data_IF_597195034317
#
_entry.id   IF_597195034317
#
_cell.length_a   1.000
_cell.length_b   1.000
_cell.length_c   1.000
_cell.angle_alpha   90.00
_cell.angle_beta   90.00
_cell.angle_gamma   90.00
#
_symmetry.space_group_name_H-M   'P 1'
#
loop_
_entity.id
_entity.type
_entity.pdbx_description
1 polymer ?
#
# COMPACT_ATOMS: atom_id res chain seq x y z
N UNK A 1 -6.97 -2.26 -53.92
CA UNK A 1 -5.92 -2.67 -52.96
C UNK A 1 -6.85 -3.29 -51.43
N UNK A 2 -7.03 -4.21 -50.78
CA UNK A 2 -7.49 -4.15 -49.46
C UNK A 2 -6.28 -3.64 -48.77
N UNK A 3 -6.98 -2.41 -47.80
CA UNK A 3 -6.17 -1.78 -46.97
C UNK A 3 -5.91 -2.41 -45.92
N UNK A 4 -4.62 -2.87 -45.51
CA UNK A 4 -4.24 -3.89 -44.47
C UNK A 4 -4.47 -2.83 -43.26
N UNK A 5 -4.98 -3.16 -42.02
CA UNK A 5 -4.92 -2.50 -40.98
C UNK A 5 -4.00 -2.23 -40.40
N UNK A 6 -3.69 -0.96 -40.10
CA UNK A 6 -2.43 -0.19 -39.03
C UNK A 6 -2.76 -0.56 -37.85
N UNK A 7 -2.44 -1.32 -37.32
CA UNK A 7 -2.42 -2.12 -36.22
C UNK A 7 -1.92 -0.88 -34.97
N UNK A 8 -2.89 -0.28 -34.45
CA UNK A 8 -2.68 1.26 -33.73
C UNK A 8 -2.96 0.48 -31.95
N UNK A 9 -1.14 0.08 -31.55
CA UNK A 9 -1.17 -0.51 -30.03
C UNK A 9 -1.90 -1.76 -29.68
N UNK A 10 -0.82 -2.30 -29.05
CA UNK A 10 -1.34 -3.19 -28.38
C UNK A 10 -2.38 -3.57 -26.83
N UNK A 11 -3.61 -3.72 -27.33
CA UNK A 11 -4.41 -3.54 -25.97
C UNK A 11 -4.43 -4.99 -25.15
N UNK A 12 -4.27 -4.81 -23.83
CA UNK A 12 -4.25 -5.59 -22.71
C UNK A 12 -5.61 -5.97 -22.68
N UNK A 13 -5.99 -7.50 -22.43
CA UNK A 13 -7.55 -7.95 -22.36
C UNK A 13 -7.82 -7.55 -20.89
N UNK A 14 -7.13 -6.77 -20.09
CA UNK A 14 -7.37 -5.91 -18.90
C UNK A 14 -7.71 -4.73 -18.67
N UNK A 15 -7.88 -4.21 -19.84
CA UNK A 15 -8.06 -2.83 -20.18
C UNK A 15 -9.68 -2.81 -20.51
N UNK A 16 -9.78 -4.01 -21.53
CA UNK A 16 -11.06 -3.93 -21.88
C UNK A 16 -12.40 -4.66 -21.00
N UNK A 17 -13.23 -4.20 -20.29
CA UNK A 17 -14.39 -4.25 -19.11
C UNK A 17 -15.34 -5.38 -19.80
N UNK A 18 -15.47 -5.34 -21.18
CA UNK A 18 -16.86 -6.03 -21.66
C UNK A 18 -16.28 -6.53 -23.03
N UNK A 19 -16.01 -8.02 -23.06
CA UNK A 19 -15.88 -8.51 -24.32
C UNK A 19 -17.10 -9.11 -24.78
N UNK A 20 -17.78 -8.91 -26.35
CA UNK A 20 -18.53 -9.39 -26.95
C UNK A 20 -17.88 -9.84 -28.58
N UNK A 21 -18.23 -11.07 -28.82
CA UNK A 21 -17.63 -11.41 -29.79
C UNK A 21 -18.06 -13.10 -29.74
N UNK A 22 -17.28 -14.18 -31.51
CA UNK A 22 -17.04 -15.49 -31.32
C UNK A 22 -15.41 -15.42 -31.56
N UNK A 23 -15.09 -16.36 -31.80
CA UNK A 23 -13.39 -17.09 -31.82
C UNK A 23 -12.60 -16.47 -32.96
N UNK A 24 -13.14 -15.47 -34.11
CA UNK A 24 -12.95 -14.92 -35.49
C UNK A 24 -12.94 -13.29 -35.17
N UNK A 25 -14.02 -12.69 -34.66
CA UNK A 25 -14.12 -11.69 -34.30
C UNK A 25 -14.59 -10.72 -32.95
N UNK A 26 -13.69 -10.00 -32.54
CA UNK A 26 -13.82 -9.31 -31.43
C UNK A 26 -13.94 -7.94 -31.32
N UNK A 27 -14.88 -7.46 -29.93
CA UNK A 27 -15.27 -6.27 -30.22
C UNK A 27 -15.09 -5.68 -28.16
N UNK A 28 -14.24 -4.61 -27.95
CA UNK A 28 -14.84 -4.19 -26.41
C UNK A 28 -15.99 -3.21 -26.46
N UNK A 29 -16.61 -3.52 -25.84
CA UNK A 29 -18.09 -2.89 -25.66
C UNK A 29 -18.47 -1.95 -24.91
N UNK A 30 -17.77 -0.83 -24.48
CA UNK A 30 -17.75 0.69 -24.31
C UNK A 30 -17.79 1.25 -25.30
N UNK A 31 -19.07 1.70 -26.00
CA UNK A 31 -19.27 2.86 -26.93
C UNK A 31 -18.10 3.82 -27.77
N UNK A 32 -16.80 2.45 -28.06
CA UNK A 32 -16.17 3.39 -29.05
C UNK A 32 -16.96 2.44 -30.53
N UNK A 33 -17.27 3.08 -31.15
CA UNK A 33 -17.64 2.91 -32.87
C UNK A 33 -16.07 2.64 -33.28
N UNK A 34 -16.37 1.47 -33.91
CA UNK A 34 -14.81 1.08 -34.44
C UNK A 34 -14.08 1.53 -35.69
N UNK A 35 -13.19 1.74 -35.62
CA UNK A 35 -12.53 1.62 -36.73
C UNK A 35 -11.03 0.90 -36.62
N UNK A 36 -10.49 0.39 -35.79
CA UNK A 36 -9.49 -0.18 -35.15
C UNK A 36 -9.27 -1.81 -34.90
N UNK A 37 -9.68 -2.57 -35.66
CA UNK A 37 -9.49 -4.18 -35.34
C UNK A 37 -7.98 -4.44 -34.12
N UNK A 38 -8.28 -4.25 -33.31
CA UNK A 38 -6.84 -4.63 -32.48
C UNK A 38 -6.36 -5.94 -32.47
N UNK A 39 -5.29 -6.19 -32.74
CA UNK A 39 -4.52 -7.60 -32.66
C UNK A 39 -3.95 -8.06 -31.09
N UNK A 40 -4.73 -9.10 -30.41
CA UNK A 40 -4.49 -9.23 -29.64
C UNK A 40 -4.10 -10.92 -29.26
N UNK A 41 -2.91 -10.66 -27.99
CA UNK A 41 -2.16 -11.67 -27.26
C UNK A 41 -3.44 -12.71 -26.71
N UNK A 42 -3.61 -13.94 -26.93
CA UNK A 42 -4.54 -14.76 -26.90
C UNK A 42 -3.70 -15.36 -25.46
N UNK A 43 -2.61 -15.55 -25.42
CA UNK A 43 -2.12 -16.17 -23.97
C UNK A 43 -2.25 -15.06 -22.96
N UNK A 44 -2.43 -14.02 -23.37
CA UNK A 44 -2.38 -12.61 -22.38
C UNK A 44 -4.39 -12.51 -21.43
N UNK A 45 -4.86 -13.03 -22.74
CA UNK A 45 -6.51 -13.26 -22.18
C UNK A 45 -7.08 -14.17 -21.31
N UNK A 46 -7.16 -14.06 -20.11
CA UNK A 46 -8.22 -15.10 -18.95
C UNK A 46 -8.78 -15.79 -20.09
N UNK A 47 -9.51 -15.78 -20.51
CA UNK A 47 -10.77 -16.43 -21.46
C UNK A 47 -9.79 -17.13 -22.18
N UNK A 48 -9.23 -17.17 -22.85
CA UNK A 48 -8.70 -18.23 -23.82
C UNK A 48 -7.17 -19.13 -23.45
N UNK A 49 -6.70 -19.03 -22.55
CA UNK A 49 -5.60 -19.53 -21.90
C UNK A 49 -6.61 -20.91 -21.27
N UNK A 50 -6.15 -21.72 -21.36
CA UNK A 50 -5.89 -23.36 -20.72
C UNK A 50 -5.86 -23.17 -19.17
N UNK A 51 -7.05 -22.12 -18.89
CA UNK A 51 -6.36 -21.74 -17.36
C UNK A 51 -8.00 -22.73 -16.36
N UNK A 52 -7.95 -23.04 -15.28
CA UNK A 52 -9.34 -23.82 -14.78
C UNK A 52 -9.80 -22.38 -14.21
N UNK A 53 -11.12 -22.53 -14.21
CA UNK A 53 -11.83 -21.55 -13.92
C UNK A 53 -11.64 -20.90 -12.39
N UNK A 54 -11.13 -21.40 -11.07
CA UNK A 54 -10.23 -20.42 -10.40
C UNK A 54 -9.22 -20.02 -11.10
N UNK A 55 -8.09 -19.74 -11.49
CA UNK A 55 -7.33 -19.15 -12.13
C UNK A 55 -7.75 -18.21 -13.00
N UNK A 56 -8.60 -18.10 -13.92
CA UNK A 56 -9.45 -16.93 -14.85
C UNK A 56 -9.77 -16.29 -13.55
N UNK A 57 -10.95 -16.89 -12.70
CA UNK A 57 -11.57 -15.74 -11.80
C UNK A 57 -10.16 -14.84 -10.68
N UNK A 58 -8.99 -15.76 -10.57
CA UNK A 58 -7.91 -14.91 -9.70
C UNK A 58 -6.98 -13.91 -10.42
N UNK A 59 -6.82 -14.28 -12.10
CA UNK A 59 -6.46 -13.31 -12.74
C UNK A 59 -7.13 -12.03 -13.36
N UNK A 60 -8.42 -12.35 -12.92
CA UNK A 60 -9.11 -10.93 -13.24
C UNK A 60 -9.65 -10.13 -12.86
N UNK A 61 -9.12 -10.79 -10.89
CA UNK A 61 -9.22 -9.77 -9.85
C UNK A 61 -8.07 -9.98 -9.04
N UNK A 62 -6.87 -10.17 -9.22
CA UNK A 62 -5.62 -10.18 -8.86
C UNK A 62 -5.33 -8.61 -8.95
N UNK A 63 -4.99 -7.80 -10.40
CA UNK A 63 -4.50 -6.88 -10.39
C UNK A 63 -5.22 -5.59 -9.74
N UNK A 64 -6.23 -5.05 -9.33
CA UNK A 64 -6.87 -4.24 -8.71
C UNK A 64 -7.12 -4.69 -6.51
N UNK A 65 -6.98 -5.84 -6.67
CA UNK A 65 -7.02 -6.89 -5.38
C UNK A 65 -6.11 -6.23 -4.17
N UNK A 66 -5.02 -6.27 -5.13
CA UNK A 66 -3.74 -5.41 -4.15
C UNK A 66 -3.75 -4.20 -3.50
N UNK A 67 -4.87 -3.43 -3.44
CA UNK A 67 -5.14 -1.74 -3.78
C UNK A 67 -6.65 -1.84 -2.75
N UNK A 68 -7.53 -2.43 -3.71
CA UNK A 68 -9.02 -1.87 -3.08
C UNK A 68 -9.66 -3.34 -2.65
N UNK A 69 -9.25 -4.30 -2.44
CA UNK A 69 -9.52 -5.51 -1.91
C UNK A 69 -10.58 -5.98 -2.15
N UNK A 70 -11.65 -6.45 -1.39
CA UNK A 70 -12.83 -7.15 -1.58
C UNK A 70 -13.98 -6.00 -2.02
N UNK A 71 -14.06 -5.19 -1.58
CA UNK A 71 -15.13 -4.00 -1.67
C UNK A 71 -16.31 -3.97 -2.55
N UNK A 72 -15.64 -3.99 -3.91
CA UNK A 72 -16.51 -3.63 -4.97
C UNK A 72 -16.93 -5.02 -5.29
N UNK A 73 -15.97 -6.00 -5.37
CA UNK A 73 -16.56 -7.68 -5.49
C UNK A 73 -17.63 -8.26 -4.25
N UNK A 74 -17.94 -7.59 -3.37
CA UNK A 74 -19.22 -7.80 -2.32
C UNK A 74 -20.16 -7.04 -2.41
N UNK A 75 -19.97 -5.78 -3.29
CA UNK A 75 -21.11 -4.80 -3.51
C UNK A 75 -21.65 -5.89 -4.90
N UNK A 76 -20.65 -5.96 -6.10
CA UNK A 76 -21.12 -6.61 -6.95
C UNK A 76 -22.05 -7.84 -6.44
N UNK A 77 -21.34 -8.55 -6.10
CA UNK A 77 -22.19 -10.40 -5.31
C UNK A 77 -23.54 -9.95 -4.53
N UNK A 78 -23.85 -8.84 -3.94
CA UNK A 78 -25.21 -8.12 -3.42
C UNK A 78 -26.06 -8.11 -4.29
N UNK A 79 -25.17 -7.09 -5.49
CA UNK A 79 -26.40 -7.20 -6.30
C UNK A 79 -26.90 -8.00 -7.23
N UNK A 80 -25.86 -9.31 -7.55
CA UNK A 80 -26.52 -10.28 -8.37
C UNK A 80 -27.46 -10.58 -6.99
N UNK A 81 -27.19 -11.46 -6.22
CA UNK A 81 -28.02 -12.26 -5.60
C UNK A 81 -29.05 -11.43 -5.43
N UNK A 82 -29.68 -10.02 -5.28
CA UNK A 82 -30.61 -9.68 -5.56
C UNK A 82 -31.64 -9.73 -6.74
N UNK A 83 -30.85 -9.64 -7.38
CA UNK A 83 -31.23 -10.01 -9.08
C UNK A 83 -31.76 -11.20 -9.48
N UNK A 84 -31.18 -12.33 -8.79
CA UNK A 84 -31.63 -13.35 -8.86
C UNK A 84 -33.12 -13.65 -8.37
N UNK A 85 -33.12 -13.09 -6.73
CA UNK A 85 -34.50 -12.70 -5.74
C UNK A 85 -35.54 -12.35 -6.40
N UNK A 86 -35.00 -10.88 -7.67
CA UNK A 86 -36.09 -10.50 -8.22
C UNK A 86 -36.78 -11.11 -9.62
N UNK A 87 -35.74 -11.91 -10.25
CA UNK A 87 -36.10 -13.03 -11.48
C UNK A 87 -37.00 -14.08 -10.60
N UNK A 88 -36.52 -14.65 -9.58
CA UNK A 88 -37.65 -15.58 -8.83
C UNK A 88 -38.66 -15.01 -8.28
N UNK A 89 -39.25 -13.92 -7.86
CA UNK A 89 -40.16 -13.24 -7.55
C UNK A 89 -40.77 -13.09 -8.80
N UNK A 90 -40.44 -12.86 -9.81
CA UNK A 90 -41.09 -12.50 -11.41
C UNK A 90 -41.70 -13.61 -11.52
N UNK A 91 -41.30 -14.85 -11.69
CA UNK A 91 -41.28 -16.12 -12.29
C UNK A 91 -42.81 -16.58 -11.07
N UNK A 92 -42.86 -16.75 -9.85
CA UNK A 92 -43.77 -16.65 -8.62
C UNK A 92 -45.03 -15.51 -9.15
N UNK A 93 -45.03 -14.47 -9.37
CA UNK A 93 -46.14 -13.63 -9.44
C UNK A 93 -46.79 -13.81 -11.45
N UNK A 94 -46.06 -14.02 -11.85
CA UNK A 94 -46.22 -13.72 -13.24
C UNK A 94 -46.00 -15.06 -14.25
N UNK A 95 -45.48 -16.11 -13.92
CA UNK A 95 -45.67 -17.37 -14.25
C UNK A 95 -46.32 -17.63 -15.44
N UNK A 96 -47.69 -17.29 -14.65
CA UNK A 96 -49.24 -18.09 -15.44
C UNK A 96 -49.19 -17.06 -16.65
N UNK A 97 -48.93 -15.81 -16.94
CA UNK A 97 -49.11 -14.80 -17.94
C UNK A 97 -47.43 -14.94 -18.71
N UNK A 98 -46.71 -15.53 -18.87
CA UNK A 98 -45.54 -15.87 -19.66
C UNK A 98 -45.53 -16.94 -20.55
N UNK A 99 -45.35 -16.97 -21.50
CA UNK A 99 -44.77 -18.07 -22.94
C UNK A 99 -43.90 -18.62 -22.01
N UNK A 100 -43.74 -20.18 -22.68
CA UNK A 100 -42.95 -20.98 -22.25
C UNK A 100 -41.41 -20.53 -22.48
N UNK A 101 -41.01 -19.78 -23.51
CA UNK A 101 -39.63 -19.27 -24.11
C UNK A 101 -39.28 -18.20 -22.81
N UNK A 102 -40.45 -17.30 -22.62
CA UNK A 102 -40.23 -16.38 -21.79
C UNK A 102 -39.49 -16.70 -20.37
N UNK A 103 -40.46 -18.12 -19.74
CA UNK A 103 -39.96 -18.57 -18.42
C UNK A 103 -38.50 -19.21 -18.57
N UNK A 104 -38.51 -20.05 -19.71
CA UNK A 104 -36.82 -20.72 -20.11
C UNK A 104 -35.80 -19.49 -20.08
N UNK A 105 -36.15 -18.29 -21.03
CA UNK A 105 -35.00 -16.76 -21.40
C UNK A 105 -34.73 -16.44 -19.37
N UNK A 106 -35.92 -16.76 -18.40
CA UNK A 106 -35.85 -15.91 -17.04
C UNK A 106 -34.93 -16.97 -16.37
N UNK A 107 -35.30 -18.55 -16.46
CA UNK A 107 -34.77 -19.32 -15.83
C UNK A 107 -33.18 -19.37 -16.37
N UNK A 108 -32.66 -19.54 -17.63
CA UNK A 108 -31.34 -19.15 -18.03
C UNK A 108 -30.39 -18.08 -17.36
N UNK A 109 -31.32 -16.74 -17.35
CA UNK A 109 -30.87 -15.98 -16.85
C UNK A 109 -30.63 -15.99 -15.36
N UNK A 110 -31.35 -16.48 -14.30
CA UNK A 110 -31.11 -16.74 -13.52
C UNK A 110 -29.92 -17.44 -12.53
N UNK A 111 -29.82 -18.76 -13.69
CA UNK A 111 -29.12 -19.72 -13.50
C UNK A 111 -27.01 -19.15 -13.82
N UNK A 112 -27.47 -18.35 -14.84
CA UNK A 112 -26.16 -17.17 -15.17
C UNK A 112 -25.87 -16.67 -14.06
N UNK A 113 -26.76 -15.83 -13.55
CA UNK A 113 -26.42 -14.72 -12.31
C UNK A 113 -26.10 -15.84 -11.42
N UNK A 114 -26.38 -17.17 -11.34
CA UNK A 114 -26.07 -18.25 -9.71
C UNK A 114 -24.41 -18.33 -9.84
N UNK A 115 -24.20 -18.56 -11.43
CA UNK A 115 -22.68 -19.14 -11.49
C UNK A 115 -21.99 -18.00 -11.75
N UNK A 116 -21.96 -16.20 -11.79
CA UNK A 116 -21.31 -15.10 -11.72
C UNK A 116 -21.34 -15.26 -9.90
N UNK A 117 -22.29 -15.42 -9.53
CA UNK A 117 -22.41 -14.97 -7.45
C UNK A 117 -21.32 -16.26 -6.87
N UNK A 118 -21.23 -17.22 -7.40
CA UNK A 118 -20.14 -18.11 -6.71
C UNK A 118 -18.58 -17.49 -7.26
N UNK A 119 -18.86 -17.63 -8.64
CA UNK A 119 -17.26 -16.57 -8.88
C UNK A 119 -17.18 -15.77 -8.00
N UNK A 120 -18.10 -14.47 -7.86
CA UNK A 120 -17.58 -13.90 -7.29
C UNK A 120 -17.20 -14.00 -5.55
N UNK A 121 -17.78 -14.68 -5.12
CA UNK A 121 -17.51 -15.53 -3.65
C UNK A 121 -15.99 -16.02 -3.86
N UNK A 122 -16.06 -16.82 -4.62
CA UNK A 122 -14.38 -16.90 -4.84
C UNK A 122 -13.49 -16.42 -5.00
N UNK A 123 -13.71 -15.36 -6.06
CA UNK A 123 -12.88 -14.20 -5.88
C UNK A 123 -12.84 -12.94 -4.65
N UNK A 124 -13.81 -12.92 -4.13
CA UNK A 124 -13.55 -11.98 -2.89
C UNK A 124 -12.66 -12.73 -1.60
N UNK A 125 -12.48 -14.30 -1.91
CA UNK A 125 -11.34 -15.06 -0.98
C UNK A 125 -10.15 -14.64 -1.28
N UNK A 126 -10.43 -14.59 -2.74
CA UNK A 126 -8.60 -14.64 -3.15
C UNK A 126 -8.56 -12.85 -3.41
N UNK A 127 -9.33 -12.06 -3.76
CA UNK A 127 -9.06 -10.74 -3.18
C UNK A 127 -8.52 -10.32 -2.03
N UNK A 128 -9.11 -11.00 -1.02
CA UNK A 128 -9.20 -10.29 0.30
C UNK A 128 -7.33 -10.76 1.21
N UNK A 129 -7.32 -12.12 0.36
CA UNK A 129 -6.04 -12.84 0.88
C UNK A 129 -5.03 -12.04 0.45
N UNK A 130 -5.17 -12.07 -1.33
CA UNK A 130 -3.71 -11.40 -1.81
C UNK A 130 -3.44 -9.76 -1.34
N UNK A 131 -4.98 -9.01 -0.86
CA UNK A 131 -4.71 -7.61 -0.08
C UNK A 131 -3.91 -7.80 1.56
N UNK A 132 -4.30 -9.07 2.45
CA UNK A 132 -3.96 -9.43 3.07
C UNK A 132 -1.94 -9.41 2.65
N UNK A 133 -1.78 -10.47 1.86
CA UNK A 133 -0.14 -10.54 1.53
C UNK A 133 0.59 -9.71 1.53
N UNK A 134 -0.17 -8.53 0.43
CA UNK A 134 0.68 -7.37 -0.29
C UNK A 134 0.63 -6.40 1.21
N UNK A 135 -0.45 -6.35 2.02
CA UNK A 135 -0.30 -5.26 3.03
C UNK A 135 0.69 -5.81 4.22
N UNK A 136 0.61 -7.03 4.39
CA UNK A 136 2.00 -7.88 5.05
C UNK A 136 3.66 -8.12 4.31
N UNK A 137 3.60 -7.99 3.31
CA UNK A 137 4.82 -7.71 2.54
C UNK A 137 4.69 -6.10 2.62
N UNK A 138 4.11 -5.08 2.49
CA UNK A 138 4.31 -3.57 2.42
C UNK A 138 4.84 -3.43 3.62
N UNK A 139 4.31 -3.75 5.22
CA UNK A 139 4.59 -3.58 6.72
C UNK A 139 6.04 -3.90 6.61
N UNK A 140 6.33 -5.32 6.33
CA UNK A 140 7.94 -6.04 6.36
C UNK A 140 9.19 -5.31 5.53
N UNK A 141 8.51 -4.67 4.17
CA UNK A 141 9.55 -3.99 3.57
C UNK A 141 9.86 -2.63 4.22
N UNK A 142 8.51 -1.95 4.49
CA UNK A 142 8.94 -0.45 5.45
C UNK A 142 9.24 -0.81 6.95
N UNK A 143 9.53 -2.04 7.85
CA UNK A 143 9.98 -2.53 8.92
C UNK A 143 11.52 -2.25 8.66
N UNK A 144 11.81 -3.14 7.42
CA UNK A 144 12.99 -3.51 7.24
C UNK A 144 13.80 -1.77 6.96
N UNK A 145 13.30 -1.56 5.80
CA UNK A 145 13.52 -0.18 5.63
C UNK A 145 13.94 0.72 7.09
N UNK A 146 12.94 1.36 8.01
CA UNK A 146 13.37 1.83 9.07
C UNK A 146 14.30 1.14 10.05
N UNK A 147 13.84 0.10 9.89
CA UNK A 147 15.21 -0.33 10.82
C UNK A 147 16.46 -0.33 10.35
N UNK A 148 17.20 -0.44 9.28
CA UNK A 148 18.36 0.25 8.71
C UNK A 148 18.62 1.45 8.55
N UNK A 149 17.61 2.41 8.56
CA UNK A 149 17.77 3.92 9.09
C UNK A 149 18.56 4.02 10.36
N UNK A 150 17.76 3.56 11.45
CA UNK A 150 18.33 3.17 12.86
C UNK A 150 19.76 2.59 12.97
N UNK A 151 19.75 1.51 12.25
CA UNK A 151 21.17 0.72 12.15
C UNK A 151 22.23 1.58 11.74
N UNK A 152 22.21 2.40 10.18
CA UNK A 152 23.14 3.26 10.10
C UNK A 152 23.42 4.67 10.99
N UNK A 153 22.40 5.07 11.26
CA UNK A 153 22.69 6.19 12.20
C UNK A 153 23.24 6.01 13.84
N UNK A 154 23.40 4.36 14.26
CA UNK A 154 24.05 3.82 15.47
C UNK A 154 25.06 3.01 15.23
N UNK A 155 25.70 3.37 14.00
CA UNK A 155 26.55 2.39 13.54
C UNK A 155 26.85 1.13 13.77
N UNK A 156 25.46 0.47 13.68
CA UNK A 156 26.49 -1.28 13.84
C UNK A 156 24.86 -1.90 13.29
N UNK A 157 25.65 -3.55 12.73
CA UNK A 157 25.01 -4.48 12.28
C UNK A 157 23.74 -5.40 12.28
N UNK A 158 23.28 -5.00 13.74
CA UNK A 158 21.77 -5.27 14.16
C UNK A 158 21.25 -4.72 15.66
N UNK A 159 20.15 -4.75 15.48
CA UNK A 159 19.49 -4.79 16.69
C UNK A 159 20.10 -5.14 17.76
N UNK A 160 20.50 -6.53 17.67
CA UNK A 160 20.89 -6.65 19.40
C UNK A 160 22.15 -6.43 19.78
N UNK A 161 23.64 -5.72 18.33
CA UNK A 161 24.71 -5.18 18.83
C UNK A 161 23.94 -3.55 19.36
N UNK A 162 23.01 -3.10 19.45
CA UNK A 162 22.82 -1.52 19.73
C UNK A 162 22.77 -1.42 21.17
N UNK A 163 23.91 -1.05 21.70
CA UNK A 163 23.80 -0.61 23.07
C UNK A 163 22.53 0.71 23.43
N UNK A 164 21.91 -0.07 24.73
CA UNK A 164 20.67 0.97 25.30
C UNK A 164 21.06 2.15 25.31
N UNK A 165 22.12 2.93 25.65
CA UNK A 165 22.14 3.97 25.88
C UNK A 165 22.46 4.99 24.70
N UNK A 166 23.09 3.76 23.45
CA UNK A 166 23.00 4.67 22.33
C UNK A 166 21.67 4.52 21.21
N UNK A 167 20.49 4.14 21.66
CA UNK A 167 19.50 4.58 21.31
C UNK A 167 18.44 5.11 21.84
N UNK A 168 18.78 5.13 23.18
CA UNK A 168 18.14 6.33 24.02
C UNK A 168 18.89 7.76 23.52
N UNK A 169 19.89 7.83 22.99
CA UNK A 169 20.55 9.28 22.62
C UNK A 169 20.26 9.29 21.25
N UNK A 170 19.71 8.60 20.41
CA UNK A 170 19.66 8.70 19.29
C UNK A 170 17.93 9.27 18.98
N UNK A 171 17.23 8.44 20.20
CA UNK A 171 16.11 9.00 20.13
C UNK A 171 16.02 10.39 20.38
N UNK A 172 16.81 10.67 21.39
CA UNK A 172 17.25 12.33 21.94
C UNK A 172 17.52 13.51 20.76
N UNK A 173 18.47 12.75 20.20
CA UNK A 173 18.57 13.75 18.95
C UNK A 173 17.39 14.09 17.98
N UNK A 174 16.72 13.04 17.34
CA UNK A 174 16.05 12.81 16.63
C UNK A 174 14.52 13.53 17.72
N UNK A 175 14.62 14.21 18.92
CA UNK A 175 13.22 15.09 20.02
C UNK A 175 13.94 16.37 19.50
N UNK A 176 15.43 16.40 19.64
CA UNK A 176 15.33 17.72 19.68
C UNK A 176 16.18 18.00 17.95
N UNK A 177 15.77 17.52 16.99
CA UNK A 177 16.00 18.21 15.71
C UNK A 177 14.48 18.33 15.21
N UNK A 178 13.37 17.82 15.74
CA UNK A 178 11.67 18.80 16.08
C UNK A 178 11.83 19.90 16.48
N UNK A 179 13.24 19.89 17.60
CA UNK A 179 12.69 21.50 18.59
C UNK A 179 12.85 22.89 17.64
N UNK A 180 12.86 24.12 18.24
CA UNK A 180 12.87 25.13 17.90
C UNK A 180 14.31 25.46 17.70
N UNK A 181 15.68 24.98 17.99
CA UNK A 181 16.66 25.23 18.10
C UNK A 181 17.02 24.41 17.13
N UNK A 182 16.84 23.01 16.34
CA UNK A 182 17.21 23.08 14.65
C UNK A 182 16.55 23.34 13.84
N UNK A 183 15.13 24.02 13.72
CA UNK A 183 14.84 24.81 12.89
C UNK A 183 16.06 26.02 12.78
N UNK A 184 16.08 26.76 13.87
CA UNK A 184 16.80 28.12 13.24
C UNK A 184 17.66 27.63 12.74
N UNK A 185 18.56 26.43 13.43
CA UNK A 185 19.96 25.89 13.00
C UNK A 185 20.07 25.69 11.27
N UNK A 186 19.19 25.04 11.03
CA UNK A 186 18.67 24.49 9.78
C UNK A 186 18.17 25.56 8.84
N UNK A 187 18.02 26.95 8.79
CA UNK A 187 17.42 27.85 8.28
C UNK A 187 18.57 28.82 8.08
N UNK A 188 19.41 28.59 9.23
CA UNK A 188 20.95 29.13 8.81
C UNK A 188 21.80 28.55 8.36
N UNK A 189 21.93 27.40 7.98
CA UNK A 189 23.24 26.64 7.42
C UNK A 189 22.24 26.31 6.11
N UNK A 190 21.19 26.30 5.42
CA UNK A 190 20.41 26.01 4.45
C UNK A 190 20.03 27.34 3.84
N UNK A 191 19.80 28.72 4.61
CA UNK A 191 19.72 29.51 3.66
C UNK A 191 18.05 29.61 3.46
N UNK A 192 17.53 28.46 3.96
CA UNK A 192 16.03 28.31 3.83
C UNK A 192 15.13 28.67 4.96
N UNK A 193 13.46 29.24 4.51
CA UNK A 193 13.18 29.83 5.79
C UNK A 193 12.72 28.95 6.84
N UNK A 194 12.68 29.41 7.91
CA UNK A 194 12.37 28.01 9.64
C UNK A 194 10.75 27.44 8.89
N UNK A 195 10.01 28.18 8.02
CA UNK A 195 8.53 27.81 7.94
C UNK A 195 8.39 26.30 6.53
N UNK A 196 9.91 26.20 6.44
CA UNK A 196 9.99 25.48 5.19
C UNK A 196 10.67 24.00 6.04
N UNK A 197 10.93 23.84 7.18
CA UNK A 197 11.58 22.79 8.44
C UNK A 197 10.22 22.20 8.49
N UNK A 198 9.46 21.23 7.73
CA UNK A 198 8.58 19.90 8.00
C UNK A 198 8.80 18.75 8.89
N UNK A 199 9.57 18.99 9.59
CA UNK A 199 9.53 17.81 10.68
C UNK A 199 9.28 18.14 11.92
N UNK A 200 8.23 16.91 12.74
CA UNK A 200 7.96 16.92 13.72
C UNK A 200 7.79 15.84 14.19
N UNK A 201 7.79 15.40 15.69
CA UNK A 201 7.99 14.00 16.19
C UNK A 201 6.45 13.97 16.77
N UNK A 202 5.89 12.94 16.56
CA UNK A 202 4.65 12.46 17.66
C UNK A 202 4.90 12.39 19.32
N UNK A 203 3.84 12.69 20.37
CA UNK A 203 4.43 13.00 21.86
C UNK A 203 4.55 11.54 21.86
N UNK A 204 4.86 9.86 21.18
CA UNK A 204 5.11 8.67 21.59
C UNK A 204 6.70 8.79 21.81
N UNK A 205 7.25 9.63 21.11
CA UNK A 205 8.78 8.81 21.26
C UNK A 205 9.77 8.98 22.54
N UNK A 206 9.55 10.33 23.52
CA UNK A 206 9.96 10.76 24.28
C UNK A 206 9.02 9.96 25.71
N UNK A 207 7.95 9.48 25.67
CA UNK A 207 7.41 8.83 26.71
C UNK A 207 8.39 7.38 26.27
N UNK A 208 8.44 6.63 25.74
CA UNK A 208 9.11 5.61 25.47
C UNK A 208 10.38 5.57 25.88
N UNK A 209 11.00 6.72 25.50
CA UNK A 209 12.04 7.03 26.21
C UNK A 209 12.50 6.59 27.66
N UNK A 210 11.46 7.70 28.37
CA UNK A 210 11.34 7.57 29.83
C UNK A 210 10.76 5.66 30.36
N UNK A 211 9.95 5.03 29.77
CA UNK A 211 10.02 3.71 29.95
C UNK A 211 10.98 2.73 29.14
N UNK A 212 11.74 3.35 28.90
CA UNK A 212 13.50 2.56 28.65
C UNK A 212 14.22 2.75 29.86
N UNK A 213 14.59 4.07 29.70
CA UNK A 213 15.40 4.40 30.97
C UNK A 213 14.80 4.03 32.47
N UNK A 214 13.37 4.05 32.91
CA UNK A 214 12.59 3.00 34.05
C UNK A 214 12.51 1.11 33.47
N UNK A 215 13.28 1.00 32.90
CA UNK A 215 12.33 -0.39 32.60
C UNK A 215 13.53 -1.05 33.74
N UNK A 216 13.48 -2.53 34.23
CA UNK A 216 14.33 -3.62 34.77
C UNK A 216 14.31 -4.23 33.77
N UNK A 217 15.49 -5.05 33.58
CA UNK A 217 16.18 -5.56 31.98
C UNK A 217 15.56 -6.58 31.77
N UNK A 218 14.73 -7.41 32.41
CA UNK A 218 14.04 -8.05 31.56
C UNK A 218 13.07 -7.71 30.62
N UNK A 219 12.52 -6.58 31.05
CA UNK A 219 11.52 -5.47 30.10
C UNK A 219 12.11 -4.83 29.49
N UNK A 220 13.26 -4.46 28.95
CA UNK A 220 14.52 -3.42 28.84
C UNK A 220 14.57 -3.88 27.04
N UNK A 221 14.61 -4.76 26.87
CA UNK A 221 14.64 -5.57 25.45
C UNK A 221 13.68 -4.95 24.90
N UNK A 222 12.44 -5.34 25.20
CA UNK A 222 11.05 -5.10 24.43
C UNK A 222 10.70 -3.76 24.10
N UNK A 223 10.75 -2.98 25.37
CA UNK A 223 11.04 -1.78 25.53
C UNK A 223 11.73 -0.87 24.31
N UNK A 224 12.73 -1.61 24.51
CA UNK A 224 14.21 -0.69 23.42
C UNK A 224 13.58 -1.36 21.99
N UNK A 225 12.76 -2.35 21.44
CA UNK A 225 12.79 -2.83 20.52
C UNK A 225 11.61 -2.18 19.86
N UNK A 226 10.15 -1.24 20.91
CA UNK A 226 9.97 -0.57 20.26
C UNK A 226 9.84 1.35 20.14
N UNK A 227 11.24 1.44 21.23
CA UNK A 227 12.11 2.59 21.10
C UNK A 227 12.70 2.61 19.63
N UNK A 228 13.35 1.43 19.08
CA UNK A 228 13.78 1.88 17.96
C UNK A 228 13.20 1.47 16.36
N UNK A 229 11.73 1.01 16.58
CA UNK A 229 10.50 1.20 15.52
C UNK A 229 10.47 2.73 15.34
N UNK A 230 9.86 3.32 16.33
CA UNK A 230 9.23 4.42 16.52
C UNK A 230 10.50 5.43 15.92
N UNK A 231 11.52 5.46 16.65
CA UNK A 231 12.93 6.73 15.86
C UNK A 231 13.16 5.87 14.63
N UNK A 232 13.05 4.59 14.12
CA UNK A 232 12.86 4.31 12.57
C UNK A 232 11.54 4.87 12.05
N UNK A 233 10.16 5.25 12.33
CA UNK A 233 9.39 5.50 11.83
C UNK A 233 9.63 7.16 11.04
N UNK A 234 10.50 8.29 12.18
CA UNK A 234 10.56 9.23 12.36
C UNK A 234 11.72 9.61 11.13
N UNK A 235 12.75 8.74 10.97
CA UNK A 235 14.06 8.90 10.49
C UNK A 235 13.66 8.38 8.92
N UNK A 236 12.50 7.91 8.99
CA UNK A 236 11.89 7.57 7.47
C UNK A 236 11.25 8.73 6.55
N UNK A 237 10.79 9.63 7.97
CA UNK A 237 10.03 10.97 7.30
C UNK A 237 11.14 11.50 6.35
N UNK A 238 12.32 11.90 7.40
CA UNK A 238 13.51 12.75 6.62
C UNK A 238 14.08 11.90 5.16
N UNK A 239 13.33 10.61 4.85
CA UNK A 239 14.25 10.03 3.70
C UNK A 239 12.83 10.38 2.73
N UNK A 240 11.64 10.18 3.01
CA UNK A 240 10.66 10.40 2.05
C UNK A 240 10.28 11.85 2.02
N UNK A 241 10.97 13.13 2.15
CA UNK A 241 11.05 14.13 2.40
C UNK A 241 10.75 14.74 1.00
N UNK A 242 10.25 15.95 0.94
CA UNK A 242 10.13 16.99 -0.36
C UNK A 242 11.16 17.84 -0.37
N UNK A 243 11.29 18.18 -1.63
CA UNK A 243 12.69 18.93 -1.98
C UNK A 243 13.19 20.05 -1.26
N UNK A 244 11.78 20.78 -0.73
CA UNK A 244 12.16 22.19 0.40
C UNK A 244 12.36 21.61 1.75
N UNK A 245 11.75 20.31 2.36
CA UNK A 245 11.99 19.50 3.32
C UNK A 245 13.72 19.36 4.57
N UNK A 246 13.71 19.11 5.71
CA UNK A 246 14.95 18.61 6.07
C UNK A 246 15.23 17.07 5.43
N UNK A 247 16.14 16.68 5.34
CA UNK A 247 16.54 15.14 5.00
C UNK A 247 17.23 14.85 5.91
N UNK A 248 17.65 12.95 5.59
CA UNK A 248 18.46 12.70 6.72
C UNK A 248 19.69 13.30 6.82
N UNK A 249 20.72 13.79 5.63
CA UNK A 249 22.09 14.50 6.08
C UNK A 249 21.84 15.25 6.75
N UNK A 250 20.68 16.38 6.78
CA UNK A 250 20.67 17.10 7.58
C UNK A 250 20.73 17.50 9.10
N UNK A 251 19.59 15.95 9.74
CA UNK A 251 19.82 15.29 10.65
C UNK A 251 21.19 14.93 10.96
N UNK A 252 21.91 14.22 10.33
CA UNK A 252 23.20 13.84 10.51
C UNK A 252 24.55 15.11 11.18
N UNK A 253 23.63 15.88 10.14
CA UNK A 253 25.02 17.26 10.40
C UNK A 253 24.41 18.20 11.68
N UNK A 254 22.96 18.45 12.09
CA UNK A 254 22.66 18.75 13.28
C UNK A 254 23.05 17.69 14.45
N UNK A 255 23.40 16.88 14.26
CA UNK A 255 23.87 15.85 15.21
C UNK A 255 25.55 16.34 15.72
N UNK A 256 25.98 16.03 14.55
CA UNK A 256 28.00 16.55 14.75
C UNK A 256 27.56 18.15 15.35
N UNK A 257 26.77 18.96 15.08
CA UNK A 257 27.24 20.49 15.40
C UNK A 257 26.23 20.12 17.04
N UNK A 258 25.37 20.00 17.01
CA UNK A 258 25.15 19.76 18.90
C UNK A 258 26.28 18.59 19.44
N UNK A 259 26.60 17.62 18.95
CA UNK A 259 27.95 17.25 19.80
C UNK A 259 29.06 17.72 20.10
N UNK A 260 29.47 18.70 18.95
CA UNK A 260 30.52 20.02 19.39
C UNK A 260 30.23 21.12 20.24
N UNK A 261 28.97 21.43 19.99
CA UNK A 261 28.19 22.37 21.47
C UNK A 261 28.59 22.05 22.38
N UNK A 262 28.11 20.34 22.88
CA UNK A 262 28.04 19.69 24.17
C UNK A 262 29.47 19.65 24.80
N UNK A 263 30.33 19.64 23.62
CA UNK A 263 31.98 19.25 24.18
C UNK A 263 32.45 20.83 24.62
N UNK A 264 32.03 21.91 24.01
CA UNK A 264 33.04 23.09 23.81
C UNK A 264 31.94 23.99 25.13
N UNK A 265 30.99 23.44 25.78
CA UNK A 265 30.04 23.93 26.96
C UNK A 265 30.64 23.00 28.04
N UNK A 266 30.79 21.92 28.11
CA UNK A 266 31.97 21.01 28.67
C UNK A 266 33.29 21.45 29.21
N UNK A 267 33.92 21.42 28.00
CA UNK A 267 35.43 22.41 28.30
C UNK A 267 34.95 23.99 28.93
N UNK A 268 34.19 24.24 29.11
CA UNK A 268 33.95 25.87 29.48
C UNK A 268 33.61 25.66 31.07
N UNK A 269 32.84 24.41 31.49
CA UNK A 269 32.65 24.32 32.90
C UNK A 269 34.10 24.80 33.77
N UNK A 270 34.00 25.40 34.17
CA UNK A 270 35.08 25.32 35.41
C UNK A 270 35.32 24.20 36.15
N UNK A 271 36.24 23.40 36.56
CA UNK A 271 36.95 22.29 37.23
C UNK A 271 36.37 22.64 38.35
N UNK A 272 35.41 22.10 39.06
CA UNK A 272 35.19 22.25 40.04
C UNK A 272 36.03 21.38 40.88
N UNK A 273 37.02 21.99 41.74
CA UNK A 273 37.73 21.63 42.55
C UNK A 273 37.26 21.44 43.81
#
# INVERSE_FOLDING_TARGET
MPVEPTISSLVRCEECRNFTGTSFTWGCSKGYEAPHKYVYIKDACADFAAMTRDELIYKRFRLNAEWVGDADIKKHRSTVRRTVGSLRSALDQFGQYLSSDQIEAIKQARHALDVLGDDLERAEKIARKVKQDADARRERETAERRTKLVLAQLGVDSIGAAATDDVLKLAEDVSEFAGKAARAWWAKTTGRTESSFDFYINYNLDELVKQVRHSTEADRRAKRQRLILSIGEHLDKLNDAWASSPKIGDFQRFRVFQSDRRKIAAMARPSAE
#
